data_IF_319959152004
#
_entry.id   IF_319959152004
#
_cell.length_a   1.000
_cell.length_b   1.000
_cell.length_c   1.000
_cell.angle_alpha   90.00
_cell.angle_beta   90.00
_cell.angle_gamma   90.00
#
_symmetry.space_group_name_H-M   'P 1'
#
loop_
_entity.id
_entity.type
_entity.pdbx_description
1 polymer ?
#
# COMPACT_ATOMS: atom_id res chain seq x y z
N UNK A 1 -15.63 16.91 5.92
CA UNK A 1 -15.98 15.16 6.12
C UNK A 1 -14.26 14.40 6.49
N UNK A 2 -13.64 14.82 5.83
CA UNK A 2 -11.96 14.40 5.83
C UNK A 2 -11.69 13.43 7.26
N UNK A 3 -11.76 14.98 8.33
CA UNK A 3 -11.04 15.17 9.87
C UNK A 3 -12.08 14.18 10.76
N UNK A 4 -13.40 14.09 10.08
CA UNK A 4 -14.01 13.15 11.44
C UNK A 4 -13.83 11.68 10.98
N UNK A 5 -13.65 11.22 9.88
CA UNK A 5 -13.34 9.81 9.73
C UNK A 5 -12.02 9.58 9.69
N UNK A 6 -11.08 10.51 9.74
CA UNK A 6 -9.73 10.09 9.97
C UNK A 6 -9.88 9.83 11.81
N UNK A 7 -9.97 10.91 12.26
CA UNK A 7 -10.34 10.79 13.94
C UNK A 7 -10.96 9.33 14.15
N UNK A 8 -11.75 8.84 13.69
CA UNK A 8 -12.94 7.72 13.99
C UNK A 8 -11.58 6.43 13.54
N UNK A 9 -11.17 6.32 12.75
CA UNK A 9 -10.43 5.50 12.54
C UNK A 9 -9.34 5.55 13.25
N UNK A 10 -8.14 6.40 13.94
CA UNK A 10 -7.36 6.23 14.74
C UNK A 10 -8.27 6.14 16.23
N UNK A 11 -9.41 6.02 16.44
CA UNK A 11 -9.97 5.83 17.69
C UNK A 11 -10.34 3.89 17.69
N UNK A 12 -10.28 3.50 16.62
CA UNK A 12 -10.19 1.82 16.61
C UNK A 12 -9.09 1.55 17.35
N UNK A 13 -9.56 0.24 17.88
CA UNK A 13 -8.33 -0.23 18.68
C UNK A 13 -8.46 -1.68 18.23
N UNK A 14 -6.69 -2.60 17.26
CA UNK A 14 -6.60 -3.72 17.17
C UNK A 14 -6.52 -4.40 18.21
N UNK A 15 -7.32 -5.95 18.03
CA UNK A 15 -7.39 -6.81 18.97
C UNK A 15 -6.53 -8.16 18.19
N UNK A 16 -5.26 -8.29 18.58
CA UNK A 16 -4.68 -9.44 17.89
C UNK A 16 -4.56 -10.63 18.61
N UNK A 17 -4.93 -12.07 18.01
CA UNK A 17 -4.99 -13.31 18.79
C UNK A 17 -3.47 -14.10 17.66
N UNK A 18 -2.76 -14.22 18.45
CA UNK A 18 -1.61 -14.73 17.94
C UNK A 18 -1.77 -16.20 18.47
N UNK A 19 -1.46 -17.10 17.68
CA UNK A 19 -1.61 -18.56 17.54
C UNK A 19 0.05 -19.32 17.66
N UNK A 20 0.41 -20.01 18.33
CA UNK A 20 1.84 -20.73 17.82
C UNK A 20 2.37 -20.47 16.22
N UNK A 21 3.16 -20.58 16.32
CA UNK A 21 4.02 -19.82 14.99
C UNK A 21 3.15 -20.29 13.45
N UNK A 22 3.61 -19.43 12.26
CA UNK A 22 3.93 -18.20 12.44
C UNK A 22 3.01 -17.35 12.67
N UNK A 23 3.05 -16.49 13.68
CA UNK A 23 2.58 -14.78 13.73
C UNK A 23 0.83 -14.48 13.66
N UNK A 24 0.64 -13.55 13.39
CA UNK A 24 -0.71 -13.02 14.03
C UNK A 24 -2.03 -13.77 12.80
N UNK A 25 -2.47 -14.62 13.44
CA UNK A 25 -3.72 -15.49 13.08
C UNK A 25 -4.79 -14.71 12.64
N UNK A 26 -5.35 -14.14 13.62
CA UNK A 26 -6.79 -13.14 13.47
C UNK A 26 -6.00 -11.62 13.91
N UNK A 27 -6.79 -10.89 13.23
CA UNK A 27 -6.65 -9.06 13.66
C UNK A 27 -8.09 -8.61 13.48
N UNK A 28 -8.76 -8.68 14.83
CA UNK A 28 -9.95 -7.68 14.78
C UNK A 28 -9.63 -5.98 14.87
N UNK A 29 -10.02 -5.00 14.20
CA UNK A 29 -10.50 -3.71 14.77
C UNK A 29 -11.88 -3.50 15.34
N UNK A 30 -12.09 -3.50 16.87
CA UNK A 30 -12.37 -2.67 17.45
C UNK A 30 -12.99 -1.37 17.58
N UNK A 31 -14.26 -1.06 17.08
CA UNK A 31 -14.97 0.27 16.78
C UNK A 31 -15.36 1.09 18.42
N UNK A 32 -14.47 2.41 18.32
CA UNK A 32 -14.77 3.32 19.47
C UNK A 32 -16.14 3.05 20.19
N UNK A 33 -16.57 2.83 21.62
CA UNK A 33 -17.74 2.74 22.01
C UNK A 33 -18.43 4.02 21.78
N UNK A 34 -20.19 4.11 21.85
CA UNK A 34 -20.36 5.99 21.87
C UNK A 34 -19.94 6.44 22.60
N UNK A 35 -20.06 6.15 24.12
CA UNK A 35 -19.36 6.60 24.97
C UNK A 35 -17.99 7.71 24.27
N UNK A 36 -17.28 7.09 23.46
CA UNK A 36 -16.47 8.32 22.82
C UNK A 36 -16.70 9.20 22.14
N UNK A 37 -15.74 10.04 22.72
CA UNK A 37 -16.02 11.64 21.88
C UNK A 37 -16.06 11.83 20.42
N UNK A 38 -16.18 10.54 19.93
CA UNK A 38 -15.58 10.55 18.28
C UNK A 38 -16.69 10.46 17.42
N UNK A 39 -17.03 10.94 16.15
CA UNK A 39 -18.12 11.48 15.35
C UNK A 39 -18.43 10.11 14.83
N UNK A 40 -19.51 9.73 15.16
CA UNK A 40 -20.09 8.24 14.53
C UNK A 40 -20.03 8.40 12.68
N UNK A 41 -19.68 9.20 12.12
CA UNK A 41 -19.37 8.90 10.62
C UNK A 41 -18.96 7.77 10.14
N UNK A 42 -17.85 7.24 10.57
CA UNK A 42 -17.32 6.28 10.10
C UNK A 42 -17.71 4.61 10.89
N UNK A 43 -19.38 4.80 11.01
CA UNK A 43 -19.62 3.39 11.83
C UNK A 43 -20.20 2.74 10.94
N UNK A 44 -20.04 3.39 9.68
CA UNK A 44 -20.56 2.45 7.91
C UNK A 44 -19.77 1.96 7.42
N UNK A 45 -18.17 1.86 8.10
CA UNK A 45 -17.07 1.22 7.88
C UNK A 45 -17.47 -0.32 8.31
N UNK A 46 -18.11 -1.04 7.79
CA UNK A 46 -18.50 -2.41 7.66
C UNK A 46 -17.22 -3.58 7.20
N UNK A 47 -16.13 -3.18 6.50
CA UNK A 47 -14.83 -4.11 5.62
C UNK A 47 -14.13 -3.47 5.80
N UNK A 48 -12.71 -4.03 5.50
CA UNK A 48 -11.31 -3.67 5.63
C UNK A 48 -11.27 -4.69 5.07
N UNK A 49 -10.02 -4.31 4.08
CA UNK A 49 -9.05 -5.54 3.16
C UNK A 49 -7.28 -5.13 3.58
N UNK A 50 -6.72 -6.22 4.08
CA UNK A 50 -5.51 -6.18 4.48
C UNK A 50 -4.58 -5.81 3.30
N UNK A 51 -4.25 -4.49 2.84
CA UNK A 51 -3.78 -4.45 1.28
C UNK A 51 -1.80 -5.17 1.63
N UNK A 52 -1.24 -4.84 2.39
CA UNK A 52 0.46 -5.32 2.16
C UNK A 52 0.73 -5.58 3.94
N UNK A 53 1.85 -6.22 3.90
CA UNK A 53 2.33 -6.82 5.01
C UNK A 53 4.07 -7.33 4.70
N UNK A 54 4.65 -6.64 5.60
CA UNK A 54 5.75 -6.79 5.88
C UNK A 54 6.21 -6.93 7.32
N UNK A 55 7.20 -7.92 7.53
CA UNK A 55 7.18 -8.08 9.39
C UNK A 55 6.33 -8.08 10.25
N UNK A 56 6.39 -6.96 10.98
CA UNK A 56 5.65 -6.32 12.14
C UNK A 56 4.62 -5.74 11.71
N UNK A 57 4.92 -4.87 10.43
CA UNK A 57 3.35 -4.31 9.55
C UNK A 57 2.55 -4.80 8.91
N UNK A 58 1.79 -4.45 9.24
CA UNK A 58 -0.12 -4.60 7.99
C UNK A 58 -0.66 -3.31 7.60
N UNK A 59 -0.49 -3.57 6.50
CA UNK A 59 -1.79 -1.98 6.14
C UNK A 59 -3.15 -2.75 5.74
N UNK A 60 -3.67 -1.67 5.79
CA UNK A 60 -5.13 -1.96 5.58
C UNK A 60 -5.78 -1.10 5.08
N UNK A 61 -6.59 -1.45 3.36
CA UNK A 61 -7.32 -0.28 3.20
C UNK A 61 -8.72 -0.35 3.58
N UNK A 62 -8.82 1.00 4.53
CA UNK A 62 -10.87 0.72 5.62
C UNK A 62 -11.65 1.39 4.61
N UNK A 63 -12.72 0.53 5.22
CA UNK A 63 -13.63 0.19 4.33
C UNK A 63 -13.44 0.08 2.22
N UNK A 64 -14.48 0.95 1.78
CA UNK A 64 -14.63 0.82 0.35
C UNK A 64 -13.43 1.75 -0.19
N UNK A 65 -12.52 2.21 0.20
CA UNK A 65 -11.33 2.92 -0.28
C UNK A 65 -11.07 2.07 -1.54
N UNK A 66 -10.28 2.34 -2.10
CA UNK A 66 -9.33 1.73 -3.31
C UNK A 66 -8.23 3.22 -4.13
N UNK A 67 -7.19 2.80 -3.80
CA UNK A 67 -6.10 4.01 -4.55
C UNK A 67 -6.65 4.33 -5.28
N UNK A 68 -6.15 5.85 -5.94
CA UNK A 68 -6.52 6.39 -6.96
C UNK A 68 -8.54 6.54 -7.47
N UNK A 69 -9.09 5.87 -6.53
CA UNK A 69 -10.54 5.99 -6.96
C UNK A 69 -10.75 7.10 -6.62
N UNK A 70 -12.56 7.86 -7.15
CA UNK A 70 -13.00 8.09 -6.49
C UNK A 70 -14.18 8.85 -5.04
N UNK A 71 -13.66 7.20 -4.40
CA UNK A 71 -13.69 6.79 -3.11
C UNK A 71 -12.81 6.86 -2.46
N UNK A 72 -13.20 8.42 -1.77
CA UNK A 72 -12.26 8.89 -0.71
C UNK A 72 -11.86 7.70 0.60
N UNK A 73 -10.72 7.97 1.29
CA UNK A 73 -10.19 7.02 1.96
C UNK A 73 -8.76 6.83 2.72
N UNK A 74 -8.22 6.27 3.64
CA UNK A 74 -7.41 6.15 4.18
C UNK A 74 -6.55 4.91 3.91
N UNK A 75 -4.82 4.96 4.11
CA UNK A 75 -4.37 3.57 4.63
C UNK A 75 -4.33 3.59 6.41
N UNK A 76 -4.62 2.14 6.55
CA UNK A 76 -4.39 1.90 8.34
C UNK A 76 -2.86 0.81 8.24
N UNK A 77 -2.29 1.41 9.14
CA UNK A 77 -0.88 1.07 9.33
C UNK A 77 -0.83 0.40 10.84
N UNK A 78 -0.90 -0.50 10.84
CA UNK A 78 -0.53 -1.76 12.18
C UNK A 78 1.00 -1.34 12.02
N UNK A 79 1.63 -1.41 13.62
CA UNK A 79 2.63 -2.01 14.12
C UNK A 79 2.12 -3.32 15.03
N UNK A 80 2.50 -4.40 14.48
CA UNK A 80 2.18 -5.37 15.63
C UNK A 80 3.19 -5.70 16.36
N UNK A 81 4.36 -5.10 16.16
CA UNK A 81 5.60 -5.12 17.81
C UNK A 81 6.16 -4.16 18.55
N UNK A 82 4.93 -3.53 18.42
CA UNK A 82 4.59 -2.29 18.95
C UNK A 82 3.67 -2.53 20.41
N UNK A 83 4.29 -2.34 21.78
CA UNK A 83 3.93 -2.80 23.31
C UNK A 83 2.37 -2.29 23.01
N UNK A 84 2.05 -1.69 22.61
CA UNK A 84 0.72 -1.02 22.17
C UNK A 84 -0.26 -1.22 20.98
N UNK A 85 0.42 -2.18 20.36
CA UNK A 85 -0.39 -2.50 18.87
C UNK A 85 -0.96 -1.02 18.04
N UNK A 86 0.42 -0.35 17.94
CA UNK A 86 -0.17 1.01 17.66
C UNK A 86 -0.69 1.01 16.12
N UNK A 87 -1.62 2.05 15.65
CA UNK A 87 -2.45 2.19 15.02
C UNK A 87 -2.13 3.25 14.39
N UNK A 88 -1.67 3.78 12.96
CA UNK A 88 -1.20 4.89 12.61
C UNK A 88 -2.30 5.18 10.82
N UNK A 89 -2.72 6.29 10.42
CA UNK A 89 -3.39 6.66 9.68
C UNK A 89 -2.51 7.42 8.68
N UNK A 90 -2.43 6.84 7.49
CA UNK A 90 -1.58 7.79 6.48
C UNK A 90 -3.14 7.87 5.39
N UNK A 91 -3.17 8.97 5.02
CA UNK A 91 -3.72 9.65 4.12
C UNK A 91 -4.26 8.69 2.59
N UNK A 92 -4.98 8.74 2.06
CA UNK A 92 -5.70 8.09 0.82
C UNK A 92 -4.87 8.76 -0.38
N UNK A 93 -3.99 8.45 -1.39
CA UNK A 93 -3.75 8.58 -2.65
C UNK A 93 -5.00 9.23 -3.42
N UNK A 94 -5.26 10.61 -3.46
CA UNK A 94 -6.24 11.21 -3.82
C UNK A 94 -6.59 10.56 -5.44
N UNK A 95 -7.83 11.12 -5.70
CA UNK A 95 -8.32 10.67 -7.18
C UNK A 95 -7.28 10.99 -8.51
N UNK A 96 -7.25 10.39 -9.50
CA UNK A 96 -6.28 10.14 -10.29
C UNK A 96 -7.34 10.22 -11.54
N UNK A 97 -7.42 10.66 -12.39
CA UNK A 97 -8.72 9.96 -13.77
C UNK A 97 -8.27 9.29 -14.69
N UNK A 98 -6.44 9.77 -14.78
CA UNK A 98 -6.11 8.88 -16.01
C UNK A 98 -5.18 7.57 -15.80
N UNK A 99 -5.15 7.45 -13.95
CA UNK A 99 -4.41 6.11 -13.45
C UNK A 99 -5.78 5.31 -12.96
N UNK A 100 -5.61 4.06 -13.09
CA UNK A 100 -5.81 2.89 -12.03
C UNK A 100 -5.38 1.98 -11.41
N UNK A 101 -5.54 1.47 -10.31
CA UNK A 101 -4.75 0.70 -9.04
C UNK A 101 -4.81 -0.89 -9.77
N UNK A 102 -3.52 -1.31 -10.59
CA UNK A 102 -4.52 -2.94 -11.21
C UNK A 102 -4.13 -3.94 -10.27
N UNK A 103 -4.85 -3.68 -9.53
CA UNK A 103 -5.48 -5.13 -8.16
C UNK A 103 -4.50 -5.12 -7.36
N UNK A 104 -3.67 -5.77 -6.53
CA UNK A 104 -3.50 -5.76 -5.40
C UNK A 104 -2.16 -5.22 -5.05
N UNK A 105 -1.74 -3.22 -5.69
CA UNK A 105 -0.96 -3.07 -5.84
C UNK A 105 0.10 -2.36 -4.84
N UNK A 106 -0.29 -2.51 -3.22
CA UNK A 106 0.83 -1.97 -2.58
C UNK A 106 1.54 -2.70 -1.88
N UNK A 107 2.30 -1.91 -1.83
CA UNK A 107 3.62 -2.84 -0.94
C UNK A 107 4.04 -1.94 0.08
N UNK A 108 4.07 -2.45 1.62
CA UNK A 108 4.90 -1.87 2.67
C UNK A 108 6.37 -2.98 3.17
N UNK A 109 7.43 -1.76 3.50
CA UNK A 109 8.65 -2.07 3.56
C UNK A 109 9.32 -1.67 4.90
N UNK A 110 9.14 -2.58 6.05
CA UNK A 110 9.70 -1.78 6.86
C UNK A 110 11.02 -1.89 7.08
N UNK A 111 12.23 -0.91 7.59
CA UNK A 111 13.02 -0.54 7.44
C UNK A 111 13.68 -0.49 8.85
N UNK A 112 15.36 -0.31 9.16
CA UNK A 112 16.05 -0.23 10.53
C UNK A 112 15.26 1.44 11.88
N UNK A 113 15.06 0.81 12.34
CA UNK A 113 14.65 1.72 13.61
C UNK A 113 13.46 2.02 13.57
N UNK A 114 12.58 1.13 13.03
CA UNK A 114 10.82 1.66 13.11
C UNK A 114 10.83 2.39 12.33
N UNK A 115 11.43 2.78 10.85
CA UNK A 115 10.63 3.46 9.82
C UNK A 115 10.75 2.49 8.65
N UNK A 116 9.68 2.94 8.05
CA UNK A 116 9.07 2.16 7.00
C UNK A 116 9.00 2.80 6.13
N UNK A 117 8.60 2.16 4.83
CA UNK A 117 7.60 3.13 3.23
C UNK A 117 7.01 2.10 2.75
N UNK A 118 5.71 2.59 2.59
CA UNK A 118 4.45 2.16 2.13
C UNK A 118 4.60 3.34 0.46
N UNK A 119 4.34 1.47 -0.31
CA UNK A 119 4.25 2.27 -1.58
C UNK A 119 3.08 1.87 -2.72
N UNK A 120 2.49 2.75 -3.75
CA UNK A 120 0.97 2.32 -4.38
C UNK A 120 1.77 2.56 -5.96
N UNK A 121 1.58 1.51 -6.83
CA UNK A 121 1.99 1.40 -7.99
C UNK A 121 0.38 1.66 -8.83
N UNK A 122 0.42 2.42 -9.41
CA UNK A 122 -1.09 2.54 -10.38
C UNK A 122 -0.49 2.77 -11.64
N UNK A 123 -1.44 2.50 -12.65
CA UNK A 123 -0.88 2.10 -14.30
C UNK A 123 -2.17 3.31 -14.89
N UNK A 124 -1.31 4.10 -15.67
CA UNK A 124 -1.67 5.39 -16.33
C UNK A 124 -2.04 4.81 -17.98
N UNK A 125 -3.34 4.95 -18.18
CA UNK A 125 -3.92 4.30 -19.39
C UNK A 125 -4.28 5.25 -20.29
N UNK A 126 -3.70 5.41 -21.66
CA UNK A 126 -3.88 6.45 -22.42
C UNK A 126 -5.23 5.39 -23.77
N UNK A 127 -6.31 6.19 -23.67
CA UNK A 127 -7.56 5.96 -24.20
C UNK A 127 -7.51 4.53 -24.93
N UNK A 128 -8.46 3.44 -24.44
CA UNK A 128 -8.69 1.95 -24.56
C UNK A 128 -7.31 0.90 -24.98
N UNK A 129 -6.00 1.56 -24.75
CA UNK A 129 -4.92 0.57 -24.56
C UNK A 129 -4.29 0.26 -23.68
N UNK A 130 -2.97 -0.51 -23.88
CA UNK A 130 -1.99 -1.35 -23.08
C UNK A 130 -1.68 -0.14 -21.73
N UNK A 131 -1.74 -0.43 -20.69
CA UNK A 131 -0.91 0.77 -20.01
C UNK A 131 0.55 1.07 -20.48
N UNK A 132 0.59 2.20 -20.71
CA UNK A 132 2.09 2.43 -21.08
C UNK A 132 2.73 3.48 -20.13
N UNK A 133 2.09 3.97 -18.92
CA UNK A 133 2.87 4.81 -18.05
C UNK A 133 2.35 4.10 -16.85
N UNK A 134 3.39 4.16 -15.60
CA UNK A 134 3.10 3.87 -13.93
C UNK A 134 3.36 4.95 -13.21
N UNK A 135 2.68 4.86 -12.11
CA UNK A 135 2.78 6.24 -11.19
C UNK A 135 3.10 5.02 -10.53
N UNK A 136 3.97 5.55 -8.85
CA UNK A 136 4.64 4.96 -8.02
C UNK A 136 4.56 6.09 -7.23
N UNK A 137 3.14 6.04 -6.29
CA UNK A 137 2.82 6.68 -4.79
C UNK A 137 4.06 6.20 -3.78
N UNK A 138 5.26 6.97 -2.73
CA UNK A 138 5.82 6.62 -2.10
C UNK A 138 5.43 7.56 -0.92
N UNK A 139 5.32 6.95 0.58
CA UNK A 139 5.41 7.16 1.49
C UNK A 139 5.82 6.94 2.64
N UNK A 140 6.81 7.49 3.20
CA UNK A 140 8.42 7.58 4.59
C UNK A 140 7.44 7.62 5.40
N UNK A 141 7.74 6.89 6.46
CA UNK A 141 6.95 6.72 7.68
C UNK A 141 8.37 6.56 8.95
N UNK A 142 8.19 7.06 10.27
CA UNK A 142 8.79 5.95 11.36
C UNK A 142 7.49 5.76 12.34
N UNK A 143 7.28 4.54 12.80
CA UNK A 143 6.35 4.18 13.92
C UNK A 143 6.34 5.17 15.00
N UNK A 144 7.53 6.01 15.49
CA UNK A 144 7.50 6.94 16.73
C UNK A 144 7.79 8.11 16.50
N UNK A 145 7.52 8.99 14.84
CA UNK A 145 6.85 10.17 14.77
C UNK A 145 5.36 10.07 13.86
N UNK A 146 4.98 10.13 14.43
CA UNK A 146 3.51 11.18 14.28
C UNK A 146 3.73 12.63 13.63
N UNK A 147 3.74 12.39 12.58
CA UNK A 147 3.65 13.91 11.30
C UNK A 147 4.98 14.30 10.61
N UNK A 148 4.11 14.30 9.24
CA UNK A 148 5.40 14.95 8.28
C UNK A 148 5.52 13.94 7.16
N UNK A 149 4.86 13.39 6.15
CA UNK A 149 5.21 13.24 5.17
C UNK A 149 3.74 13.59 4.21
N UNK A 150 4.36 13.94 2.88
CA UNK A 150 3.94 13.82 1.86
C UNK A 150 3.58 12.90 1.08
N UNK A 151 3.08 11.93 0.07
CA UNK A 151 3.08 11.18 -1.02
C UNK A 151 4.00 11.90 -1.84
N UNK A 152 4.78 11.15 -2.52
CA UNK A 152 6.12 11.47 -3.42
C UNK A 152 5.93 10.59 -4.50
N UNK A 153 5.49 11.13 -5.88
CA UNK A 153 4.64 10.63 -6.55
C UNK A 153 6.08 10.51 -7.25
N UNK A 154 5.95 9.43 -8.42
CA UNK A 154 7.49 9.02 -9.53
C UNK A 154 6.19 8.70 -10.55
N UNK A 155 6.85 9.14 -11.63
CA UNK A 155 6.04 8.61 -13.25
C UNK A 155 7.19 7.91 -14.29
N UNK A 156 6.56 6.73 -14.71
CA UNK A 156 7.68 6.56 -15.75
C UNK A 156 7.20 5.62 -16.80
N UNK A 157 7.58 5.26 -17.49
CA UNK A 157 6.93 4.26 -18.86
C UNK A 157 6.90 2.74 -17.98
N UNK A 158 5.92 2.18 -18.75
CA UNK A 158 5.90 0.95 -18.23
C UNK A 158 6.66 -0.14 -19.18
N UNK A 159 7.17 -1.74 -18.38
CA UNK A 159 8.03 -2.37 -19.72
C UNK A 159 6.81 -2.68 -20.63
N UNK A 160 7.09 -3.16 -22.22
CA UNK A 160 6.24 -3.26 -23.13
C UNK A 160 5.31 -4.67 -22.89
N UNK A 161 6.09 -5.39 -22.11
CA UNK A 161 5.88 -6.19 -21.67
C UNK A 161 4.07 -6.62 -20.96
N UNK A 162 4.39 -5.02 -20.12
CA UNK A 162 2.62 -4.79 -19.91
C UNK A 162 1.41 -4.23 -20.70
N UNK A 163 0.63 -5.80 -20.99
CA UNK A 163 -0.03 -5.17 -21.94
C UNK A 163 -1.37 -4.92 -20.58
N UNK A 164 -2.71 -4.77 -21.54
CA UNK A 164 -4.04 -4.53 -21.12
C UNK A 164 -4.37 -5.67 -20.00
N UNK A 165 -3.88 -6.90 -20.17
CA UNK A 165 -4.23 -8.24 -19.11
C UNK A 165 -3.43 -8.20 -17.88
N UNK A 166 -2.29 -6.99 -18.05
CA UNK A 166 -1.64 -7.62 -16.67
C UNK A 166 -2.49 -7.22 -15.61
N UNK A 167 -2.57 -7.72 -14.31
CA UNK A 167 -3.00 -8.29 -13.08
C UNK A 167 -2.34 -8.00 -12.28
N UNK A 168 -1.85 -7.26 -10.88
CA UNK A 168 -1.49 -7.26 -9.98
C UNK A 168 -2.10 -8.41 -8.94
N UNK A 169 -1.61 -9.52 -8.97
CA UNK A 169 -1.88 -10.85 -7.43
C UNK A 169 -1.47 -10.67 -6.16
N UNK A 170 -0.30 -10.43 -6.85
CA UNK A 170 0.68 -10.05 -5.33
C UNK A 170 1.33 -9.43 -5.26
N UNK A 171 1.92 -8.58 -4.38
CA UNK A 171 2.98 -7.24 -3.99
C UNK A 171 3.83 -7.75 -2.80
N UNK A 172 4.82 -7.48 -2.77
CA UNK A 172 6.01 -7.39 -1.54
C UNK A 172 7.25 -7.07 -1.68
N UNK A 173 7.86 -7.04 -0.75
CA UNK A 173 9.11 -6.08 -0.65
C UNK A 173 10.23 -6.95 -0.32
N UNK A 174 11.22 -6.99 -1.02
CA UNK A 174 12.86 -7.45 -0.88
C UNK A 174 13.75 -6.75 -0.27
N UNK A 175 13.83 -6.64 1.28
CA UNK A 175 14.87 -5.89 2.00
C UNK A 175 15.94 -5.64 1.61
N UNK A 176 16.43 -6.99 1.65
CA UNK A 176 18.06 -7.12 1.83
C UNK A 176 18.56 -6.23 0.03
N UNK A 177 17.65 -6.26 -0.96
CA UNK A 177 17.76 -5.28 -1.82
C UNK A 177 17.16 -4.13 -2.26
N UNK A 178 16.65 -3.25 -1.43
CA UNK A 178 15.55 -2.49 -1.11
C UNK A 178 14.77 -2.42 -1.95
N UNK A 179 14.06 -3.42 -3.33
CA UNK A 179 13.12 -3.91 -3.87
C UNK A 179 11.84 -3.93 -3.53
N UNK A 180 10.85 -3.37 -4.63
CA UNK A 180 9.38 -3.55 -4.56
C UNK A 180 8.99 -4.80 -5.77
N UNK A 181 8.21 -5.24 -5.27
CA UNK A 181 8.14 -6.97 -6.44
C UNK A 181 6.42 -6.41 -6.07
N UNK A 182 5.96 -6.24 -8.06
CA UNK A 182 4.67 -6.87 -8.31
C UNK A 182 4.09 -8.00 -9.41
N UNK A 183 3.17 -8.98 -8.50
CA UNK A 183 3.52 -10.16 -9.77
C UNK A 183 2.04 -10.31 -10.34
N UNK A 184 2.45 -10.83 -11.58
CA UNK A 184 1.09 -10.90 -12.13
C UNK A 184 1.29 -13.15 -12.59
N UNK A 185 1.07 -13.60 -12.29
CA UNK A 185 0.70 -15.01 -11.67
C UNK A 185 0.62 -15.41 -13.09
N UNK A 186 0.38 -14.83 -14.12
CA UNK A 186 0.36 -15.27 -15.76
C UNK A 186 1.48 -14.43 -16.41
N UNK A 187 1.96 -13.68 -16.13
CA UNK A 187 2.86 -12.63 -17.05
C UNK A 187 4.78 -12.73 -16.70
N UNK A 188 4.69 -12.32 -15.40
CA UNK A 188 6.02 -11.86 -14.52
C UNK A 188 5.89 -11.48 -13.27
N UNK A 189 6.78 -10.78 -13.09
CA UNK A 189 7.26 -9.72 -12.10
C UNK A 189 7.63 -8.28 -12.41
N UNK A 190 6.94 -7.03 -11.84
CA UNK A 190 7.44 -5.81 -12.01
C UNK A 190 8.41 -5.66 -11.18
N UNK A 191 9.10 -5.24 -11.05
CA UNK A 191 10.21 -4.94 -9.73
C UNK A 191 11.04 -3.06 -9.97
N UNK A 192 10.97 -2.34 -8.52
CA UNK A 192 11.40 -1.56 -8.44
C UNK A 192 12.56 -1.56 -7.27
N UNK A 193 13.60 -0.97 -8.01
CA UNK A 193 14.86 -0.60 -7.15
C UNK A 193 14.66 0.30 -6.36
N UNK A 194 14.52 0.76 -5.20
CA UNK A 194 14.95 1.72 -4.42
C UNK A 194 15.93 2.18 -3.83
N UNK A 195 17.14 1.19 -4.25
CA UNK A 195 18.77 1.30 -3.97
C UNK A 195 19.28 1.83 -4.64
N UNK A 196 19.20 1.22 -6.29
CA UNK A 196 20.18 1.35 -7.23
C UNK A 196 20.27 3.52 -7.68
N UNK A 197 19.38 3.74 -7.04
CA UNK A 197 19.22 5.30 -7.22
C UNK A 197 19.41 5.61 -5.36
N UNK A 198 19.96 6.53 -4.73
CA UNK A 198 19.55 7.21 -4.04
C UNK A 198 18.50 7.95 -5.48
N UNK A 199 17.30 7.87 -4.55
CA UNK A 199 16.05 9.04 -5.93
C UNK A 199 16.89 10.30 -5.64
N UNK A 200 17.35 10.53 -6.92
CA UNK A 200 18.15 11.59 -6.79
C UNK A 200 16.96 12.53 -6.40
N UNK A 201 16.83 13.45 -5.96
CA UNK A 201 15.95 14.38 -5.30
C UNK A 201 15.18 14.74 -6.31
N UNK A 202 16.16 15.36 -7.31
CA UNK A 202 15.84 15.90 -8.90
C UNK A 202 15.33 14.69 -9.71
N UNK A 203 15.46 13.36 -9.34
CA UNK A 203 14.78 12.55 -10.72
C UNK A 203 13.60 12.20 -10.57
N UNK A 204 12.34 12.49 -11.37
CA UNK A 204 11.05 12.37 -11.43
C UNK A 204 10.51 11.03 -12.10
N UNK A 205 11.33 10.21 -12.73
CA UNK A 205 11.43 9.02 -13.39
C UNK A 205 11.41 7.67 -12.74
N UNK A 206 10.19 7.28 -12.51
CA UNK A 206 10.00 5.71 -12.36
C UNK A 206 10.56 4.75 -13.07
N UNK A 207 11.95 3.76 -13.22
CA UNK A 207 12.24 2.88 -13.05
C UNK A 207 11.33 1.29 -12.80
N UNK A 208 11.22 1.10 -13.77
CA UNK A 208 10.73 -0.51 -13.45
C UNK A 208 11.32 -1.51 -14.36
N UNK A 209 11.86 -2.35 -14.09
CA UNK A 209 11.91 -3.48 -14.68
C UNK A 209 11.22 -4.57 -14.41
N UNK A 210 11.16 -5.55 -15.51
CA UNK A 210 9.90 -7.03 -15.70
C UNK A 210 11.02 -8.23 -16.27
N UNK A 211 10.55 -8.77 -14.83
CA UNK A 211 11.26 -10.64 -15.21
C UNK A 211 9.96 -11.25 -15.53
N UNK A 212 10.07 -12.40 -16.81
CA UNK A 212 9.26 -13.41 -17.15
C UNK A 212 8.85 -14.28 -16.32
N UNK A 213 8.09 -14.82 -16.08
CA UNK A 213 7.86 -16.49 -15.43
C UNK A 213 8.62 -16.93 -16.29
N UNK A 214 8.95 -17.94 -15.42
CA UNK A 214 9.75 -19.56 -15.86
C UNK A 214 9.12 -20.05 -17.01
N UNK A 215 9.60 -20.69 -18.09
CA UNK A 215 8.89 -21.36 -19.54
C UNK A 215 8.26 -22.24 -19.01
N UNK A 216 8.13 -22.90 -17.68
CA UNK A 216 7.25 -23.66 -17.43
C UNK A 216 6.09 -23.72 -16.66
N UNK A 217 5.78 -22.12 -16.45
CA UNK A 217 4.33 -21.85 -16.04
C UNK A 217 3.47 -20.99 -16.67
N UNK A 218 3.87 -21.12 -18.17
CA UNK A 218 3.07 -20.45 -19.07
C UNK A 218 1.78 -21.16 -19.40
N UNK A 219 0.57 -21.03 -19.10
CA UNK A 219 -0.58 -21.70 -19.48
C UNK A 219 -1.02 -21.22 -20.54
#
# INVERSE_FOLDING_TARGET
MEAADAKYMRAMKPSLQVVDAPGISHLTLTRPLSSDQVSKHGTDMTSGLVAAADKNLVVLYAGSYRPASSYQGSYLLLDAASSSSSLSTIPGIRYKPDYTCPGFATVVMAREGGAFVLAELLFGFRRHGSPTLGMLGLWSGSSELEQGSEWVYKVGHLPAQVSHRWRIHMSFSVQSRDLLCWVDLLHGLLLCDLGRHHCNVDSSDLEISFVPLPHSCTI
#
